data_IF_310644353364
#
_entry.id   IF_310644353364
#
_cell.length_a   1.000
_cell.length_b   1.000
_cell.length_c   1.000
_cell.angle_alpha   90.00
_cell.angle_beta   90.00
_cell.angle_gamma   90.00
#
_symmetry.space_group_name_H-M   'P 1'
#
loop_
_entity.id
_entity.type
_entity.pdbx_description
1 polymer ?
#
# COMPACT_ATOMS: atom_id res chain seq x y z
N UNK A 1 11.36 -3.92 2.17
CA UNK A 1 12.24 -2.56 1.83
C UNK A 1 11.44 -2.12 3.25
N UNK A 2 13.09 -1.27 3.48
CA UNK A 2 12.86 -0.56 4.97
C UNK A 2 12.71 0.94 4.80
N UNK A 3 11.38 1.87 5.22
CA UNK A 3 11.28 3.06 4.44
C UNK A 3 11.06 3.91 6.15
N UNK A 4 11.70 3.48 7.00
CA UNK A 4 11.54 4.22 8.41
C UNK A 4 12.26 5.63 8.31
N UNK A 5 13.26 5.38 7.58
CA UNK A 5 13.66 6.96 7.33
C UNK A 5 12.75 8.43 6.31
N UNK A 6 12.10 7.82 6.18
CA UNK A 6 11.55 8.41 5.37
C UNK A 6 9.88 9.19 5.89
N UNK A 7 9.44 8.03 7.04
CA UNK A 7 8.63 8.39 7.60
C UNK A 7 8.67 9.77 8.86
N UNK A 8 7.33 10.95 8.18
CA UNK A 8 7.50 11.58 9.61
C UNK A 8 7.57 11.38 10.94
N UNK A 9 6.78 10.38 11.14
CA UNK A 9 6.54 10.02 12.72
C UNK A 9 6.32 8.32 12.29
N UNK A 10 7.10 7.85 13.46
CA UNK A 10 7.37 6.06 13.72
C UNK A 10 5.61 5.52 13.91
N UNK A 11 4.52 6.02 13.71
CA UNK A 11 3.39 5.47 13.17
C UNK A 11 2.72 4.83 12.27
N UNK A 12 1.78 3.72 12.54
CA UNK A 12 1.27 3.21 11.20
C UNK A 12 0.03 4.50 10.63
N UNK A 13 0.05 5.55 11.25
CA UNK A 13 -0.84 6.69 10.32
C UNK A 13 0.28 7.33 9.45
N UNK A 14 1.56 7.67 9.75
CA UNK A 14 2.58 8.12 9.04
C UNK A 14 2.82 7.01 7.99
N UNK A 15 3.34 5.37 8.16
CA UNK A 15 3.24 4.89 7.12
C UNK A 15 1.93 5.21 6.10
N UNK A 16 0.70 4.82 6.47
CA UNK A 16 -0.30 4.92 5.24
C UNK A 16 -0.33 6.49 4.68
N UNK A 17 0.36 7.74 5.32
CA UNK A 17 0.78 9.10 4.53
C UNK A 17 1.51 8.24 3.33
N UNK A 18 2.30 8.14 4.06
CA UNK A 18 4.30 7.87 3.25
C UNK A 18 3.53 6.91 1.93
N UNK A 19 2.64 5.34 2.04
CA UNK A 19 2.27 4.76 1.22
C UNK A 19 1.44 5.46 0.26
N UNK A 20 0.06 5.90 0.43
CA UNK A 20 -0.49 7.67 -0.83
C UNK A 20 0.33 7.97 -1.37
N UNK A 21 1.22 8.88 -0.57
CA UNK A 21 2.51 9.51 -1.75
C UNK A 21 3.51 8.23 -2.08
N UNK A 22 3.76 7.82 -2.12
CA UNK A 22 4.85 6.64 -2.88
C UNK A 22 3.85 5.98 -4.44
N UNK A 23 1.66 6.22 -3.85
CA UNK A 23 1.09 5.58 -4.74
C UNK A 23 0.63 7.26 -6.18
N UNK A 24 0.68 7.87 -5.16
CA UNK A 24 0.31 8.90 -6.12
C UNK A 24 1.62 9.48 -6.78
N UNK A 25 2.42 9.81 -5.85
CA UNK A 25 3.49 10.84 -6.52
C UNK A 25 4.66 9.40 -7.20
N UNK A 26 4.89 8.98 -7.07
CA UNK A 26 5.95 7.86 -7.30
C UNK A 26 5.01 6.67 -8.41
N UNK A 27 3.90 6.65 -8.36
CA UNK A 27 3.30 5.69 -9.11
C UNK A 27 3.85 4.06 -8.91
N UNK A 28 4.32 3.39 -7.94
CA UNK A 28 4.84 2.74 -7.51
C UNK A 28 3.51 1.85 -6.56
N UNK A 29 3.22 0.45 -7.08
CA UNK A 29 2.04 0.14 -6.31
C UNK A 29 3.33 -0.79 -5.54
N UNK A 30 2.98 -0.75 -3.80
CA UNK A 30 3.34 -1.46 -2.88
C UNK A 30 2.44 -1.43 -1.69
N UNK A 31 3.01 -2.42 -0.78
CA UNK A 31 2.22 -3.44 -0.02
C UNK A 31 2.61 -2.76 1.22
N UNK A 32 1.67 -2.35 2.36
CA UNK A 32 2.03 -1.31 3.43
C UNK A 32 2.44 -2.41 4.38
N UNK A 33 3.59 -2.76 5.77
CA UNK A 33 3.50 -3.40 6.34
C UNK A 33 2.30 -3.42 7.21
N UNK A 34 1.44 -2.98 7.77
CA UNK A 34 0.49 -2.57 8.86
C UNK A 34 -0.68 -3.62 7.63
N UNK A 35 -0.66 -3.85 6.81
CA UNK A 35 -1.19 -4.83 6.11
C UNK A 35 -0.90 -6.60 6.24
N UNK A 36 0.22 -6.55 7.08
CA UNK A 36 0.63 -7.90 7.49
C UNK A 36 0.71 -8.17 8.68
N UNK A 37 0.05 -6.72 9.45
CA UNK A 37 0.42 -7.10 10.90
C UNK A 37 2.15 -7.33 11.36
N UNK A 38 2.82 -6.41 10.90
CA UNK A 38 4.00 -6.23 10.99
C UNK A 38 4.05 -5.63 12.43
N UNK A 39 5.19 -5.90 12.84
CA UNK A 39 5.02 -5.05 14.97
C UNK A 39 5.77 -3.62 14.62
N UNK A 40 6.64 -3.19 13.72
CA UNK A 40 6.91 -2.27 13.77
C UNK A 40 6.53 -1.18 12.31
N UNK A 41 6.05 0.06 12.41
CA UNK A 41 5.74 0.54 11.02
C UNK A 41 6.59 1.08 10.26
N UNK A 42 6.83 1.67 8.69
CA UNK A 42 7.64 1.90 8.06
C UNK A 42 8.15 0.53 6.78
N UNK A 43 7.89 -0.64 7.13
CA UNK A 43 7.85 -1.87 6.40
C UNK A 43 7.43 -1.69 5.17
N UNK A 44 7.42 -2.30 4.40
CA UNK A 44 6.95 -1.78 2.66
C UNK A 44 7.45 -3.33 1.60
N UNK A 45 6.37 -4.55 1.38
CA UNK A 45 6.51 -5.24 0.41
C UNK A 45 6.38 -5.07 -1.01
N UNK A 46 7.22 -4.98 -2.02
CA UNK A 46 7.59 -4.83 -3.16
C UNK A 46 7.66 -6.03 -4.03
N UNK A 47 6.84 -6.33 -4.82
CA UNK A 47 6.55 -7.46 -5.50
C UNK A 47 7.18 -7.11 -7.57
N UNK A 48 8.33 -7.57 -7.59
CA UNK A 48 8.58 -7.59 -8.71
C UNK A 48 9.08 -9.03 -9.74
N UNK A 49 8.53 -9.97 -9.41
CA UNK A 49 8.43 -11.11 -10.17
C UNK A 49 7.23 -11.29 -11.63
N UNK A 50 6.64 -10.13 -11.80
CA UNK A 50 5.43 -9.94 -12.66
C UNK A 50 6.51 -9.02 -13.40
N UNK A 51 7.71 -8.13 -13.54
CA UNK A 51 7.86 -6.90 -14.29
C UNK A 51 9.25 -7.28 -14.88
N UNK A 52 9.32 -7.20 -16.22
CA UNK A 52 10.26 -6.79 -17.33
C UNK A 52 11.49 -5.85 -16.38
N UNK A 53 13.02 -6.19 -17.15
CA UNK A 53 13.82 -5.66 -16.87
C UNK A 53 13.84 -3.98 -16.74
N UNK A 54 13.48 -3.75 -17.93
CA UNK A 54 13.24 -1.88 -18.27
C UNK A 54 12.45 -1.59 -17.43
N UNK A 55 11.08 -1.99 -17.02
CA UNK A 55 9.76 -1.56 -16.27
C UNK A 55 10.96 -1.58 -14.96
N UNK A 56 11.77 -2.72 -14.72
CA UNK A 56 12.00 -2.59 -13.08
C UNK A 56 12.93 -1.40 -12.83
N UNK A 57 13.86 -1.21 -14.22
CA UNK A 57 14.62 -0.33 -13.89
C UNK A 57 13.94 1.15 -13.90
N UNK A 58 13.15 1.62 -14.62
CA UNK A 58 12.42 2.29 -14.28
C UNK A 58 11.42 2.40 -12.57
N UNK A 59 11.53 1.89 -11.57
CA UNK A 59 10.64 1.71 -10.86
C UNK A 59 11.97 1.97 -9.55
N UNK A 60 13.09 1.51 -10.38
CA UNK A 60 14.30 1.33 -9.47
C UNK A 60 14.59 3.48 -9.24
N UNK A 61 14.60 3.67 -10.51
CA UNK A 61 14.88 5.21 -10.75
C UNK A 61 13.51 6.07 -10.18
N UNK A 62 12.99 5.70 -10.01
CA UNK A 62 11.44 6.46 -9.51
C UNK A 62 12.00 6.42 -7.66
N UNK A 63 12.41 5.49 -7.52
CA UNK A 63 12.65 5.32 -6.06
C UNK A 63 13.57 5.62 -5.58
N UNK A 64 14.70 5.40 -6.38
CA UNK A 64 16.20 6.37 -6.31
C UNK A 64 15.81 8.09 -5.72
N UNK A 65 15.22 8.50 -6.92
CA UNK A 65 14.78 10.06 -7.27
C UNK A 65 13.76 10.22 -5.64
N UNK A 66 12.74 9.32 -5.54
CA UNK A 66 12.03 9.83 -4.23
C UNK A 66 12.47 9.75 -3.14
N UNK A 67 13.51 8.92 -2.67
CA UNK A 67 15.03 8.46 -1.62
C UNK A 67 16.26 9.84 -1.59
N UNK A 68 16.45 9.85 -2.77
CA UNK A 68 17.63 10.85 -2.93
C UNK A 68 16.75 12.31 -2.49
N UNK A 69 15.94 12.45 -2.57
CA UNK A 69 15.71 14.26 -2.42
C UNK A 69 15.80 14.56 -1.31
N UNK A 70 16.36 15.40 -0.72
CA UNK A 70 16.78 16.14 0.68
C UNK A 70 15.29 17.06 1.06
N UNK A 71 14.94 16.56 1.65
CA UNK A 71 13.84 17.30 2.75
C UNK A 71 13.68 18.56 2.19
N UNK A 72 12.03 18.58 1.50
CA UNK A 72 12.00 19.99 1.16
C UNK A 72 10.53 19.31 1.84
N UNK A 73 9.72 19.22 2.53
CA UNK A 73 8.69 19.09 2.55
C UNK A 73 7.76 20.08 2.94
N UNK A 74 7.68 21.16 2.15
CA UNK A 74 6.93 22.56 1.96
C UNK A 74 6.36 22.46 1.03
N UNK A 75 5.03 22.26 0.97
CA UNK A 75 3.68 22.49 0.78
C UNK A 75 3.99 23.31 -0.85
N UNK A 76 2.90 22.34 -1.66
CA UNK A 76 2.11 22.69 -2.81
C UNK A 76 1.86 21.49 -3.87
N UNK A 77 0.65 20.39 -3.53
CA UNK A 77 0.13 20.36 -4.79
C UNK A 77 -1.34 19.83 -4.52
N UNK A 78 -1.92 21.16 -4.03
CA UNK A 78 -3.74 20.85 -4.32
C UNK A 78 -3.67 21.04 -5.89
N UNK A 79 -3.70 19.87 -6.29
CA UNK A 79 -4.28 19.61 -7.83
C UNK A 79 -5.61 18.45 -7.66
N UNK A 80 -6.51 19.24 -7.51
CA UNK A 80 -7.94 18.48 -8.30
C UNK A 80 -7.39 18.28 -9.37
N UNK A 81 -7.59 17.43 -9.88
CA UNK A 81 -7.87 16.28 -11.55
C UNK A 81 -8.95 15.20 -11.47
N UNK A 82 -10.17 15.33 -11.84
CA UNK A 82 -10.87 14.66 -12.23
C UNK A 82 -10.38 13.54 -13.16
N UNK A 83 -9.85 12.42 -12.88
CA UNK A 83 -10.01 11.37 -14.13
C UNK A 83 -10.95 10.29 -13.74
N UNK A 84 -11.35 10.33 -15.34
CA UNK A 84 -12.16 9.44 -15.77
C UNK A 84 -12.16 8.21 -14.97
N UNK A 85 -13.39 7.23 -14.13
CA UNK A 85 -13.24 6.15 -13.33
C UNK A 85 -13.43 4.99 -14.36
N UNK A 86 -12.16 4.82 -15.08
CA UNK A 86 -12.10 3.07 -15.47
C UNK A 86 -12.39 2.07 -14.11
N UNK A 87 -13.43 1.36 -14.63
CA UNK A 87 -14.06 0.61 -13.22
C UNK A 87 -13.05 -0.28 -13.55
N UNK A 88 -12.13 -0.61 -13.33
CA UNK A 88 -11.34 -1.61 -12.62
C UNK A 88 -11.75 -2.09 -10.85
N UNK A 89 -12.92 -2.55 -10.96
CA UNK A 89 -13.11 -3.23 -10.07
C UNK A 89 -12.45 -4.42 -9.13
N UNK A 90 -11.46 -3.93 -8.72
CA UNK A 90 -10.60 -5.29 -7.78
C UNK A 90 -11.56 -4.84 -6.78
N UNK A 91 -12.40 -5.90 -5.74
CA UNK A 91 -12.71 -6.13 -4.88
C UNK A 91 -12.18 -6.28 -3.69
N UNK A 92 -11.02 -5.23 -3.08
CA UNK A 92 -10.40 -5.62 -2.02
C UNK A 92 -12.07 -5.63 -0.71
N UNK A 93 -12.49 -6.58 -0.25
CA UNK A 93 -13.27 -6.54 0.68
C UNK A 93 -12.69 -6.05 2.28
N UNK A 94 -12.62 -4.38 2.26
CA UNK A 94 -12.55 -3.90 3.60
C UNK A 94 -12.93 -3.83 4.16
N UNK A 95 -12.72 -4.99 5.12
CA UNK A 95 -13.48 -5.29 6.80
C UNK A 95 -12.68 -3.83 7.03
N UNK A 96 -13.61 -3.03 7.38
CA UNK A 96 -13.88 -1.51 8.46
C UNK A 96 -12.93 -2.46 9.98
N UNK A 97 -11.78 -1.88 9.87
CA UNK A 97 -11.53 -2.57 11.67
C UNK A 97 -12.16 -1.51 12.33
N UNK A 98 -13.12 -1.11 12.79
CA UNK A 98 -13.82 -1.07 13.68
C UNK A 98 -13.41 -1.60 15.03
N UNK A 99 -12.72 -0.93 16.02
CA UNK A 99 -12.25 -1.17 16.92
C UNK A 99 -13.67 -1.65 18.04
N UNK A 100 -13.74 -2.75 17.82
CA UNK A 100 -14.41 -3.29 19.37
C UNK A 100 -14.29 -4.60 19.49
N UNK A 101 -14.12 -5.29 20.99
CA UNK A 101 -14.07 -6.29 21.31
C UNK A 101 -15.36 -7.16 21.84
N UNK A 102 -15.97 -8.22 21.20
CA UNK A 102 -16.83 -9.02 21.81
C UNK A 102 -16.98 -10.38 21.32
N UNK A 103 -16.80 -11.49 21.56
CA UNK A 103 -17.66 -13.03 21.35
C UNK A 103 -17.88 -13.24 20.19
N UNK A 104 -17.28 -14.01 19.24
CA UNK A 104 -17.70 -15.19 18.65
C UNK A 104 -18.37 -16.85 19.08
N UNK A 105 -19.43 -17.34 18.37
CA UNK A 105 -19.32 -17.99 17.60
C UNK A 105 -20.42 -18.19 16.67
N UNK A 106 -20.14 -18.00 15.19
CA UNK A 106 -21.28 -18.62 14.09
C UNK A 106 -20.37 -18.74 13.08
N UNK A 107 -20.74 -20.59 13.26
CA UNK A 107 -19.78 -20.91 12.01
C UNK A 107 -20.33 -20.71 10.40
N UNK A 108 -19.21 -20.25 9.73
CA UNK A 108 -19.70 -20.40 8.07
C UNK A 108 -19.41 -21.88 7.46
N UNK A 109 -20.30 -22.52 6.90
CA UNK A 109 -20.42 -23.41 5.72
C UNK A 109 -19.27 -23.46 4.96
N UNK A 110 -18.35 -24.39 4.80
CA UNK A 110 -17.64 -24.06 3.63
C UNK A 110 -18.41 -25.00 2.87
N UNK A 111 -18.51 -25.15 1.61
CA UNK A 111 -18.58 -25.34 0.28
C UNK A 111 -17.97 -24.47 -1.31
N UNK A 112 -17.13 -25.27 -0.90
CA UNK A 112 -16.16 -24.73 -2.15
C UNK A 112 -16.57 -25.79 -3.57
N UNK A 113 -17.09 -24.85 -4.78
CA UNK A 113 -17.40 -25.90 -5.91
C UNK A 113 -16.43 -26.33 -6.96
N UNK A 114 -15.22 -26.69 -5.84
CA UNK A 114 -14.06 -27.32 -6.97
C UNK A 114 -13.76 -28.91 -6.85
N UNK A 115 -14.79 -30.03 -5.63
CA UNK A 115 -15.08 -31.09 -5.29
C UNK A 115 -16.33 -31.30 -5.87
N UNK A 116 -15.98 -31.84 -7.74
CA UNK A 116 -16.96 -32.20 -8.50
C UNK A 116 -16.28 -33.85 -8.26
N UNK A 117 -17.16 -34.99 -7.06
CA UNK A 117 -16.92 -36.64 -7.11
C UNK A 117 -18.26 -36.47 -8.20
#
# INVERSE_FOLDING_TARGET
MDLRRLLKEATFDGELELWRMIINEVKLNVSPGCSFHCSEPGWFRVCFANMDDETMRIALKRISYFVLQPKGLNNKAAVNKQCSRRKLQISLSFRRLDHEFMNSPAHSPMNSPLVRT
#
